data_IF_043962908962
#
_entry.id   IF_043962908962
#
_cell.length_a   1.000
_cell.length_b   1.000
_cell.length_c   1.000
_cell.angle_alpha   90.00
_cell.angle_beta   90.00
_cell.angle_gamma   90.00
#
_symmetry.space_group_name_H-M   'P 1'
#
loop_
_entity.id
_entity.type
_entity.pdbx_description
1 polymer ?
#
# COMPACT_ATOMS: atom_id res chain seq x y z
N UNK A 1 -5.12 -12.53 0.95
CA UNK A 1 -3.97 -13.15 0.69
C UNK A 1 -3.30 -12.75 0.14
N UNK A 2 -2.19 -12.75 0.40
CA UNK A 2 -0.72 -11.85 -0.09
C UNK A 2 -0.10 -12.93 -1.61
N UNK A 3 -0.12 -11.49 -2.23
CA UNK A 3 0.59 -11.78 -3.86
C UNK A 3 1.80 -11.36 -3.32
N UNK A 4 2.69 -11.75 -4.79
CA UNK A 4 4.04 -12.12 -4.51
C UNK A 4 3.95 -10.74 -5.54
N UNK A 5 5.40 -9.90 -4.79
CA UNK A 5 5.58 -8.46 -5.61
C UNK A 5 5.32 -8.37 -7.14
N UNK A 6 4.97 -7.80 -8.05
CA UNK A 6 4.85 -7.23 -9.05
C UNK A 6 5.20 -5.92 -9.64
N UNK A 7 5.58 -5.73 -10.93
CA UNK A 7 5.80 -4.27 -11.23
C UNK A 7 4.85 -3.81 -11.53
N UNK A 8 4.43 -2.43 -11.52
CA UNK A 8 3.39 -1.69 -12.15
C UNK A 8 4.11 -0.33 -12.90
N UNK A 9 3.55 -0.41 -14.52
CA UNK A 9 4.04 0.15 -15.37
C UNK A 9 3.53 1.79 -15.13
N UNK A 10 4.28 2.98 -15.04
CA UNK A 10 3.95 3.95 -15.18
C UNK A 10 3.32 4.55 -16.65
N UNK A 11 2.44 3.63 -17.05
CA UNK A 11 1.42 4.31 -18.61
C UNK A 11 -0.08 3.98 -17.76
N UNK A 12 -0.59 4.70 -18.28
CA UNK A 12 -2.39 4.52 -17.90
C UNK A 12 -2.70 3.25 -18.23
N UNK A 13 -2.17 2.33 -19.01
CA UNK A 13 -2.68 1.01 -19.32
C UNK A 13 -2.02 -0.06 -17.46
N UNK A 14 -0.90 0.25 -17.10
CA UNK A 14 -0.20 -0.34 -16.02
C UNK A 14 -1.09 0.44 -14.88
N UNK A 15 -1.57 1.24 -14.41
CA UNK A 15 -2.22 1.69 -13.09
C UNK A 15 -3.88 1.28 -13.29
N UNK A 16 -4.10 1.14 -14.56
CA UNK A 16 -5.22 0.37 -14.88
C UNK A 16 -5.17 -0.96 -14.88
N UNK A 17 -4.43 -1.53 -14.82
CA UNK A 17 -4.18 -2.64 -14.33
C UNK A 17 -3.88 -2.83 -12.80
N UNK A 18 -3.25 -2.26 -12.01
CA UNK A 18 -3.34 -2.09 -10.93
C UNK A 18 -4.52 -2.11 -10.55
N UNK A 19 -5.12 -0.78 -11.03
CA UNK A 19 -6.82 -1.18 -10.54
C UNK A 19 -7.23 -2.03 -10.25
N UNK A 20 -6.93 -2.89 -11.20
CA UNK A 20 -8.01 -4.26 -11.93
C UNK A 20 -7.62 -5.67 -10.66
N UNK A 21 -6.07 -5.24 -9.96
CA UNK A 21 -5.34 -6.10 -9.08
C UNK A 21 -6.15 -5.81 -7.45
N UNK A 22 -6.62 -4.38 -7.87
CA UNK A 22 -6.86 -3.92 -6.22
C UNK A 22 -8.37 -4.24 -6.34
N UNK A 23 -8.79 -4.39 -7.45
CA UNK A 23 -10.73 -4.79 -7.04
C UNK A 23 -10.85 -6.11 -7.10
N UNK A 24 -10.12 -6.95 -7.99
CA UNK A 24 -10.21 -8.28 -7.38
C UNK A 24 -9.59 -8.54 -5.87
N UNK A 25 -8.65 -8.19 -5.59
CA UNK A 25 -7.79 -8.61 -4.25
C UNK A 25 -9.38 -8.06 -2.95
N UNK A 26 -10.00 -7.18 -3.13
CA UNK A 26 -10.99 -6.95 -2.39
C UNK A 26 -12.14 -8.07 -2.93
N UNK A 27 -12.65 -8.66 -3.92
CA UNK A 27 -13.68 -9.38 -4.00
C UNK A 27 -13.45 -11.10 -3.48
N UNK A 28 -12.08 -10.69 -3.41
CA UNK A 28 -11.52 -12.46 -3.05
C UNK A 28 -11.57 -11.79 -1.63
N UNK A 29 -11.31 -11.09 -0.77
CA UNK A 29 -11.72 -11.11 0.91
C UNK A 29 -12.43 -10.24 1.45
N UNK A 30 -13.89 -10.35 0.75
CA UNK A 30 -15.11 -9.69 0.73
C UNK A 30 -15.59 -8.16 1.62
N UNK A 31 -13.66 -7.15 1.68
CA UNK A 31 -14.22 -6.00 1.99
C UNK A 31 -14.37 -5.04 1.21
N UNK A 32 -15.12 -3.74 1.49
CA UNK A 32 -15.64 -2.87 0.71
C UNK A 32 -15.00 -1.32 1.03
N UNK A 33 -13.89 -1.34 1.48
CA UNK A 33 -13.04 -0.55 1.80
C UNK A 33 -11.40 -1.09 1.96
N UNK A 34 -10.58 0.24 0.51
CA UNK A 34 -8.99 -0.14 0.63
C UNK A 34 -8.77 1.26 0.55
N UNK A 35 -7.28 1.23 1.28
CA UNK A 35 -6.05 2.12 1.74
C UNK A 35 -4.93 1.81 0.54
N UNK A 36 -4.26 2.47 -0.20
CA UNK A 36 -3.08 2.16 -0.96
C UNK A 36 -1.58 2.79 -0.23
N UNK A 37 -1.13 1.86 1.19
CA UNK A 37 0.37 2.50 1.39
C UNK A 37 1.43 2.86 0.37
N UNK A 38 2.58 3.66 0.13
CA UNK A 38 3.35 3.80 -0.25
C UNK A 38 4.74 4.12 0.46
N UNK A 39 5.75 3.53 -0.03
CA UNK A 39 7.28 4.17 0.58
C UNK A 39 7.72 4.74 -0.66
N UNK A 40 7.84 6.55 -0.45
CA UNK A 40 7.96 7.35 -1.78
C UNK A 40 9.06 7.03 -1.95
N UNK A 41 9.71 6.77 -3.15
CA UNK A 41 11.08 6.50 -3.72
C UNK A 41 10.96 7.50 -5.14
N UNK A 42 11.24 8.74 -5.38
CA UNK A 42 11.28 9.64 -6.28
C UNK A 42 10.42 10.48 -6.82
N UNK A 43 9.56 10.50 -7.54
CA UNK A 43 8.08 11.33 -8.31
C UNK A 43 7.77 10.45 -8.50
N UNK A 44 7.37 8.97 -8.88
CA UNK A 44 6.72 8.08 -10.04
C UNK A 44 5.26 7.78 -9.07
N UNK A 45 5.30 8.52 -7.48
CA UNK A 45 4.19 8.13 -6.83
C UNK A 45 2.87 9.36 -6.95
N UNK A 46 3.67 9.86 -7.74
CA UNK A 46 2.69 11.28 -8.16
C UNK A 46 1.35 10.81 -9.09
N UNK A 47 2.19 10.71 -10.30
CA UNK A 47 0.87 9.98 -11.22
C UNK A 47 0.00 8.63 -10.35
N UNK A 48 0.61 7.86 -9.53
CA UNK A 48 -0.11 7.01 -9.14
C UNK A 48 -1.29 7.70 -7.84
N UNK A 49 -0.94 8.97 -7.28
CA UNK A 49 -1.50 9.38 -6.57
C UNK A 49 -2.69 10.44 -7.14
N UNK A 50 -2.57 10.98 -8.21
CA UNK A 50 -3.69 11.62 -8.81
C UNK A 50 -4.73 10.09 -9.52
N UNK A 51 -4.22 9.04 -10.27
CA UNK A 51 -4.95 8.00 -10.55
C UNK A 51 -6.28 7.84 -9.62
N UNK A 52 -5.31 7.50 -8.40
CA UNK A 52 -5.96 6.75 -7.10
C UNK A 52 -7.25 7.76 -6.67
N UNK A 53 -6.71 8.91 -6.65
CA UNK A 53 -7.59 10.02 -6.20
C UNK A 53 -8.86 10.00 -7.09
N UNK A 54 -8.72 10.15 -8.56
CA UNK A 54 -10.10 10.06 -9.92
C UNK A 54 -10.92 8.62 -9.48
N UNK A 55 -10.21 7.50 -8.59
CA UNK A 55 -10.86 6.34 -8.03
C UNK A 55 -11.74 6.25 -6.71
N UNK A 56 -11.18 6.99 -5.90
CA UNK A 56 -11.65 7.85 -4.59
C UNK A 56 -10.76 6.67 -4.03
N UNK A 57 -9.67 6.45 -4.20
CA UNK A 57 -8.70 5.70 -3.07
C UNK A 57 -8.10 6.22 -2.48
N UNK A 58 -7.67 6.22 -1.37
CA UNK A 58 -6.88 6.58 -0.38
C UNK A 58 -5.99 6.37 -0.65
N UNK A 59 -4.57 7.12 -1.05
CA UNK A 59 -3.42 6.81 -0.63
C UNK A 59 -2.67 7.41 0.58
N UNK A 60 -1.94 6.46 1.12
CA UNK A 60 -1.18 7.21 2.33
C UNK A 60 0.34 6.90 2.15
N UNK A 61 1.30 7.91 2.33
CA UNK A 61 2.60 7.85 2.59
C UNK A 61 3.10 7.30 4.07
N UNK A 62 3.65 6.12 3.76
CA UNK A 62 4.50 5.15 4.75
C UNK A 62 5.58 6.25 5.13
N UNK A 63 6.31 6.42 6.25
CA UNK A 63 7.55 7.17 6.46
C UNK A 63 7.93 6.36 7.04
N UNK A 64 9.39 5.76 6.92
CA UNK A 64 10.07 4.78 7.04
C UNK A 64 10.98 4.75 7.98
N UNK A 65 11.07 6.42 8.71
CA UNK A 65 11.73 6.69 9.62
C UNK A 65 10.54 6.28 11.02
N UNK A 66 9.47 6.28 10.90
CA UNK A 66 8.01 6.27 11.75
C UNK A 66 8.11 4.89 11.52
N UNK A 67 8.30 4.05 11.07
CA UNK A 67 8.11 2.44 10.66
C UNK A 67 8.91 1.57 11.54
N UNK A 68 10.62 1.59 11.14
CA UNK A 68 11.41 1.76 12.44
C UNK A 68 11.15 2.02 13.50
N UNK A 69 10.70 2.82 14.08
CA UNK A 69 10.63 3.49 15.67
C UNK A 69 9.51 2.54 15.69
N UNK A 70 8.69 2.48 15.91
CA UNK A 70 7.14 1.30 15.73
C UNK A 70 7.51 -0.10 15.52
N UNK A 71 8.19 -0.48 14.70
CA UNK A 71 8.78 -2.22 14.74
C UNK A 71 9.98 -2.32 16.14
N UNK A 72 10.78 -1.39 16.49
CA UNK A 72 11.74 -1.26 17.40
C UNK A 72 10.84 -1.38 18.36
N UNK A 73 9.86 -0.55 18.85
CA UNK A 73 8.91 0.03 19.86
C UNK A 73 8.52 -1.81 20.71
N UNK A 74 7.29 -2.36 19.51
CA UNK A 74 6.85 -3.51 19.42
C UNK A 74 7.92 -4.57 19.86
N UNK A 75 9.01 -4.89 19.49
CA UNK A 75 9.93 -5.67 19.99
C UNK A 75 10.49 -5.48 21.46
N UNK A 76 10.40 -3.74 22.02
CA UNK A 76 10.63 -4.02 22.94
C UNK A 76 9.82 -4.00 24.25
N UNK A 77 8.94 -5.06 23.80
CA UNK A 77 7.90 -5.12 24.94
C UNK A 77 8.27 -6.56 25.52
N UNK A 78 9.13 -6.72 26.62
CA UNK A 78 9.33 -7.71 27.83
C UNK A 78 8.35 -8.87 27.34
N UNK A 79 7.95 -9.92 26.62
CA UNK A 79 7.18 -10.93 26.60
C UNK A 79 7.70 -12.24 27.15
N UNK A 80 7.98 -11.68 27.96
CA UNK A 80 8.66 -13.25 29.27
C UNK A 80 8.21 -12.32 30.61
N UNK A 81 7.10 -12.09 31.31
CA UNK A 81 6.66 -12.59 32.59
C UNK A 81 5.89 -13.88 32.22
N UNK A 82 5.74 -14.67 33.61
CA UNK A 82 5.43 -16.05 33.58
C UNK A 82 6.04 -17.09 32.94
#
# INVERSE_FOLDING_TARGET
MLKKPFPVLQSKEGLEWLYQCIVKAMEEVEKTEEIVGIEPTGHYWLNLAYFLDEKGIPLVMTNPMHVKRSKELDNNLPTKAL
#
